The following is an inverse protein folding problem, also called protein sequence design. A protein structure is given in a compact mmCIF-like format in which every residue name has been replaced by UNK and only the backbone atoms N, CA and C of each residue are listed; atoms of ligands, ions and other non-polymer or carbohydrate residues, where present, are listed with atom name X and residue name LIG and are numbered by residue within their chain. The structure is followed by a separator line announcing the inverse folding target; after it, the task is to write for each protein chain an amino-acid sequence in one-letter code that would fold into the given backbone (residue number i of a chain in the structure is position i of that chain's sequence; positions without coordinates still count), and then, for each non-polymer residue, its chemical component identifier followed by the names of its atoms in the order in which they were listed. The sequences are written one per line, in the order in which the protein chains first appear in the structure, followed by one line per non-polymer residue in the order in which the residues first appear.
data_IF_787085259134
#
_entry.id   IF_787085259134
#
_cell.length_a   1.000
_cell.length_b   1.000
_cell.length_c   1.000
_cell.angle_alpha   90.00
_cell.angle_beta   90.00
_cell.angle_gamma   90.00
#
_symmetry.space_group_name_H-M   'P 1'
#
loop_
_entity.id
_entity.type
_entity.pdbx_description
1 polymer ?
#
# COMPACT_ATOMS: atom_id res chain seq x y z
N UNK A 1 -20.95 -14.18 3.22
CA UNK A 1 -19.20 -13.55 2.99
C UNK A 1 -18.94 -12.59 2.83
N UNK A 2 -17.96 -12.46 3.57
CA UNK A 2 -17.28 -11.40 4.40
C UNK A 2 -17.58 -9.90 4.45
N UNK A 3 -18.64 -9.37 4.96
CA UNK A 3 -18.77 -7.72 5.25
C UNK A 3 -17.92 -7.48 6.22
N UNK A 4 -16.58 -8.59 6.35
CA UNK A 4 -15.31 -8.02 7.50
C UNK A 4 -14.50 -7.31 7.47
N UNK A 5 -14.25 -6.46 5.98
CA UNK A 5 -13.22 -5.53 5.64
C UNK A 5 -13.67 -4.63 4.44
N UNK A 6 -14.35 -3.92 5.26
CA UNK A 6 -15.45 -2.80 4.69
C UNK A 6 -14.84 -2.09 5.56
N UNK A 7 -14.08 -0.86 5.58
CA UNK A 7 -13.78 -0.51 4.50
C UNK A 7 -12.37 -1.36 4.33
N UNK A 8 -11.53 -2.17 3.13
CA UNK A 8 -10.50 -2.54 2.91
C UNK A 8 -9.23 -1.93 4.02
N UNK A 9 -8.25 -2.71 4.01
CA UNK A 9 -7.29 -2.39 4.66
C UNK A 9 -6.00 -1.91 3.75
N UNK A 10 -5.53 -0.69 4.10
CA UNK A 10 -4.86 -0.33 2.64
C UNK A 10 -3.21 0.31 3.25
N UNK A 11 -2.24 -0.11 2.75
CA UNK A 11 -0.99 0.42 2.63
C UNK A 11 -0.37 1.51 1.58
N UNK A 12 0.45 2.45 1.90
CA UNK A 12 0.67 3.49 0.99
C UNK A 12 2.23 2.95 0.59
N UNK A 13 2.34 2.80 -0.89
CA UNK A 13 3.33 2.94 -1.65
C UNK A 13 3.78 4.04 -2.25
N UNK A 14 5.03 4.89 -1.57
CA UNK A 14 5.31 5.99 -2.02
C UNK A 14 6.82 6.06 -2.88
N UNK A 15 6.79 6.96 -4.00
CA UNK A 15 8.33 7.36 -4.19
C UNK A 15 9.03 8.80 -3.74
N UNK A 16 10.21 8.20 -3.23
CA UNK A 16 10.70 9.69 -2.83
C UNK A 16 11.30 10.63 -3.67
N UNK A 17 11.72 11.59 -3.62
CA UNK A 17 12.83 12.50 -4.58
C UNK A 17 13.93 11.67 -4.67
N UNK A 18 14.28 11.58 -3.94
CA UNK A 18 16.00 10.52 -3.78
C UNK A 18 15.70 9.30 -4.73
N UNK A 19 14.88 8.59 -5.24
CA UNK A 19 14.54 7.23 -5.86
C UNK A 19 14.50 6.21 -4.98
N UNK A 20 13.99 6.28 -3.52
CA UNK A 20 13.51 5.35 -3.04
C UNK A 20 12.14 5.31 -3.05
N UNK A 21 11.76 3.86 -2.33
CA UNK A 21 10.34 3.35 -3.11
C UNK A 21 10.07 3.52 -0.47
N UNK A 22 8.71 3.92 -0.58
CA UNK A 22 8.66 3.68 1.27
C UNK A 22 6.91 3.12 1.01
N UNK A 23 6.98 1.93 2.01
CA UNK A 23 5.70 1.61 2.62
C UNK A 23 5.13 2.28 4.02
N UNK A 24 4.36 3.18 3.37
CA UNK A 24 3.24 3.39 4.60
C UNK A 24 2.09 2.94 5.43
N UNK A 25 1.98 3.08 6.68
CA UNK A 25 0.74 2.53 7.23
C UNK A 25 -0.20 3.58 7.90
N UNK A 26 -1.26 4.25 7.18
CA UNK A 26 -2.27 5.38 7.67
C UNK A 26 -2.92 4.68 8.65
N UNK A 27 -2.83 3.45 9.37
CA UNK A 27 -4.04 2.92 10.29
C UNK A 27 -2.90 3.27 11.50
N UNK A 28 -1.44 3.12 11.63
CA UNK A 28 -0.55 3.38 12.20
C UNK A 28 0.16 4.91 12.48
N UNK A 29 -0.56 5.62 12.15
CA UNK A 29 -0.22 7.13 12.42
C UNK A 29 0.93 7.14 11.27
N UNK A 30 0.63 7.05 9.60
CA UNK A 30 1.85 7.17 8.37
C UNK A 30 3.06 6.33 9.13
N UNK A 31 3.37 5.31 9.85
CA UNK A 31 4.44 4.90 9.75
C UNK A 31 5.22 4.08 9.24
N UNK A 32 6.41 4.40 8.92
CA UNK A 32 7.08 3.49 7.41
C UNK A 32 7.07 2.26 7.87
N UNK A 33 6.87 1.31 7.45
CA UNK A 33 7.03 0.02 7.41
C UNK A 33 7.67 -0.91 6.65
N UNK A 34 8.36 -0.19 5.68
CA UNK A 34 9.28 -0.79 4.09
C UNK A 34 9.84 0.12 3.25
N UNK A 35 11.45 -0.07 3.61
CA UNK A 35 12.03 0.91 2.52
C UNK A 35 13.08 0.01 1.63
N UNK A 36 12.94 0.52 0.48
CA UNK A 36 13.68 -0.17 -0.57
C UNK A 36 14.10 0.61 -1.91
N UNK A 37 15.03 0.20 -2.67
CA UNK A 37 15.93 0.75 -3.73
C UNK A 37 14.81 1.01 -5.10
N UNK A 38 13.97 -0.68 -4.98
CA UNK A 38 13.22 -0.18 -6.46
C UNK A 38 11.84 -0.53 -5.91
N UNK A 39 10.63 -0.48 -7.08
CA UNK A 39 9.38 -0.61 -6.79
C UNK A 39 9.31 -2.01 -6.85
N UNK A 40 9.73 -2.82 -8.05
CA UNK A 40 9.60 -4.60 -7.99
C UNK A 40 10.02 -4.73 -6.64
N UNK A 41 10.88 -4.57 -5.74
CA UNK A 41 11.05 -4.68 -4.14
C UNK A 41 9.55 -4.64 -3.01
N UNK A 42 9.34 -3.52 -3.69
CA UNK A 42 8.23 -3.28 -2.81
C UNK A 42 6.90 -4.08 -2.90
N UNK A 43 6.73 -4.49 -4.18
CA UNK A 43 5.76 -5.10 -5.09
C UNK A 43 6.32 -6.60 -4.52
N UNK A 44 6.90 -7.25 -4.46
CA UNK A 44 7.06 -8.36 -4.00
C UNK A 44 6.33 -8.60 -2.59
N UNK A 45 7.54 -7.41 -2.03
CA UNK A 45 7.29 -7.58 -0.35
C UNK A 45 5.56 -7.56 -0.20
N UNK A 46 4.68 -6.35 -0.45
CA UNK A 46 2.89 -6.74 -0.50
C UNK A 46 2.44 -7.58 -0.98
N UNK A 47 3.05 -8.32 -1.89
CA UNK A 47 2.37 -9.44 -2.61
C UNK A 47 2.59 -10.64 -1.50
N UNK A 48 3.84 -10.93 -1.03
CA UNK A 48 4.06 -11.80 0.02
C UNK A 48 2.99 -11.91 1.31
N UNK A 49 1.96 -10.58 1.44
CA UNK A 49 1.11 -10.77 2.61
C UNK A 49 -0.32 -10.20 2.08
N UNK A 50 -0.25 -11.12 0.41
CA UNK A 50 -1.63 -11.15 -0.45
C UNK A 50 -1.98 -10.27 -0.46
N UNK A 51 -1.73 -8.66 -0.62
CA UNK A 51 -2.00 -7.59 -0.94
C UNK A 51 -2.45 -7.46 -2.24
N UNK A 52 -3.76 -6.71 -2.83
CA UNK A 52 -3.43 -6.70 -4.37
C UNK A 52 -3.33 -5.42 -4.94
N UNK A 53 -2.62 -4.97 -5.79
CA UNK A 53 -2.26 -3.61 -6.59
C UNK A 53 -3.50 -3.06 -7.21
N UNK A 54 -3.66 -1.90 -6.30
CA UNK A 54 -5.39 -1.12 -7.08
C UNK A 54 -4.55 -0.19 -8.06
N UNK A 55 -4.85 -0.69 -9.42
CA UNK A 55 -4.92 0.56 -10.15
C UNK A 55 -5.93 1.46 -10.91
N UNK A 56 -5.74 2.62 -10.33
CA UNK A 56 -6.32 3.48 -10.91
C UNK A 56 -7.22 4.66 -10.01
N UNK A 57 -8.09 5.69 -10.36
CA UNK A 57 -8.44 6.38 -9.77
C UNK A 57 -9.93 5.69 -8.53
N UNK A 58 -9.64 5.11 -7.56
CA UNK A 58 -10.64 4.88 -6.71
C UNK A 58 -11.83 6.58 -6.30
N UNK A 59 -13.07 6.50 -6.71
CA UNK A 59 -13.63 7.66 -6.16
C UNK A 59 -14.35 7.03 -5.10
N UNK A 60 -14.64 8.10 -4.20
CA UNK A 60 -14.89 7.83 -2.74
C UNK A 60 -16.38 7.23 -2.81
N UNK A 61 -17.01 7.24 -4.03
CA UNK A 61 -18.22 6.71 -4.34
C UNK A 61 -18.10 5.46 -4.58
N UNK A 62 -16.83 4.72 -4.83
CA UNK A 62 -16.75 3.18 -5.50
C UNK A 62 -16.17 2.03 -4.02
N UNK A 63 -15.87 2.77 -3.00
CA UNK A 63 -15.64 2.18 -1.75
C UNK A 63 -16.63 2.15 -0.66
#
# INVERSE_FOLDING_TARGET
MDAMLTPPYLLLLLSSPSGSYHIYDPAEHYKLVFSCASYEEAQAWLLEDEYEPVEGKVLVSDL
#
